data_IF_641707096836
#
_entry.id   IF_641707096836
#
_cell.length_a   1.000
_cell.length_b   1.000
_cell.length_c   1.000
_cell.angle_alpha   90.00
_cell.angle_beta   90.00
_cell.angle_gamma   90.00
#
_symmetry.space_group_name_H-M   'P 1'
#
loop_
_entity.id
_entity.type
_entity.pdbx_description
1 polymer ?
#
# COMPACT_ATOMS: atom_id res chain seq x y z
N UNK A 1 46.98 -25.34 8.59
CA UNK A 1 45.45 -24.17 8.79
C UNK A 1 44.54 -24.88 8.02
N UNK A 2 43.39 -25.63 8.87
CA UNK A 2 42.40 -26.28 7.89
C UNK A 2 41.56 -25.00 7.95
N UNK A 3 41.59 -24.47 6.33
CA UNK A 3 40.25 -23.32 6.30
C UNK A 3 39.18 -24.17 6.44
N UNK A 4 38.24 -24.01 7.18
CA UNK A 4 37.08 -24.47 7.08
C UNK A 4 36.03 -24.07 5.66
N UNK A 5 36.11 -25.23 4.52
CA UNK A 5 34.91 -24.12 3.60
C UNK A 5 33.99 -23.73 4.14
N UNK A 6 34.02 -22.15 3.87
CA UNK A 6 33.09 -21.33 3.91
C UNK A 6 31.57 -21.93 3.26
N UNK A 7 30.71 -21.36 3.90
CA UNK A 7 29.08 -21.28 3.53
C UNK A 7 29.59 -21.33 1.73
N UNK A 8 30.31 -19.87 1.54
CA UNK A 8 30.18 -19.52 0.14
C UNK A 8 30.83 -20.84 -0.93
N UNK A 9 32.08 -21.03 -0.24
CA UNK A 9 32.80 -22.25 -1.34
C UNK A 9 31.60 -23.44 -1.10
N UNK A 10 30.60 -23.97 -0.59
CA UNK A 10 29.93 -24.81 -0.69
C UNK A 10 28.89 -24.42 -2.20
N UNK A 11 28.72 -23.26 -2.17
CA UNK A 11 27.69 -22.34 -3.03
C UNK A 11 28.64 -22.46 -4.24
N UNK A 12 29.92 -21.79 -4.03
CA UNK A 12 30.30 -21.78 -5.59
C UNK A 12 30.83 -23.38 -6.11
N UNK A 13 30.99 -24.16 -5.33
CA UNK A 13 30.81 -26.19 -5.93
C UNK A 13 29.98 -26.50 -6.16
N UNK A 14 28.80 -25.87 -6.02
CA UNK A 14 27.18 -26.29 -6.12
C UNK A 14 27.49 -26.54 -7.92
N UNK A 15 26.58 -27.64 -8.06
CA UNK A 15 25.86 -27.48 -9.37
C UNK A 15 25.11 -26.76 -9.98
N UNK A 16 25.35 -26.70 -11.41
CA UNK A 16 24.40 -25.63 -11.89
C UNK A 16 22.97 -25.46 -12.07
N UNK A 17 22.25 -26.67 -11.79
CA UNK A 17 21.18 -26.84 -11.25
C UNK A 17 20.86 -26.34 -9.77
N UNK A 18 21.66 -26.50 -8.91
CA UNK A 18 21.31 -25.89 -7.59
C UNK A 18 21.84 -24.51 -7.66
N UNK A 19 22.37 -24.17 -8.33
CA UNK A 19 22.76 -22.30 -7.97
C UNK A 19 21.55 -21.67 -8.99
N UNK A 20 20.95 -22.51 -10.20
CA UNK A 20 19.78 -22.07 -10.26
C UNK A 20 18.29 -21.52 -9.57
N UNK A 21 18.35 -22.90 -8.87
CA UNK A 21 17.18 -23.35 -7.91
C UNK A 21 17.51 -22.17 -6.41
N UNK A 22 19.00 -22.10 -6.14
CA UNK A 22 19.17 -20.82 -5.31
C UNK A 22 19.01 -19.29 -5.83
N UNK A 23 18.91 -19.18 -6.93
CA UNK A 23 18.85 -17.88 -7.36
C UNK A 23 17.48 -17.37 -7.69
N UNK A 24 16.76 -18.55 -8.30
CA UNK A 24 15.00 -18.27 -8.47
C UNK A 24 14.45 -18.23 -6.91
N UNK A 25 15.10 -18.95 -5.72
CA UNK A 25 14.36 -18.91 -4.43
C UNK A 25 14.61 -17.38 -3.88
N UNK A 26 16.12 -16.75 -3.98
CA UNK A 26 16.44 -15.17 -4.07
C UNK A 26 15.69 -14.48 -4.48
N UNK A 27 15.02 -14.93 -5.86
CA UNK A 27 14.35 -13.73 -6.59
C UNK A 27 12.88 -14.04 -6.09
N UNK A 28 12.16 -15.06 -5.49
CA UNK A 28 10.98 -14.99 -4.84
C UNK A 28 11.03 -14.34 -3.49
N UNK A 29 11.94 -14.84 -2.50
CA UNK A 29 11.87 -13.92 -1.71
C UNK A 29 12.04 -12.38 -1.43
N UNK A 30 13.11 -11.86 -2.56
CA UNK A 30 12.71 -10.18 -2.87
C UNK A 30 11.35 -9.92 -3.66
N UNK A 31 10.96 -10.47 -4.03
CA UNK A 31 9.83 -10.45 -4.79
C UNK A 31 8.48 -10.54 -3.80
N UNK A 32 8.73 -11.15 -2.85
CA UNK A 32 7.49 -11.55 -1.97
C UNK A 32 7.75 -10.13 -0.80
N UNK A 33 8.50 -10.01 -0.29
CA UNK A 33 9.12 -8.63 0.37
C UNK A 33 8.50 -7.33 -0.31
N UNK A 34 9.05 -7.20 -1.64
CA UNK A 34 8.58 -6.07 -2.52
C UNK A 34 6.70 -5.85 -2.51
N UNK A 35 6.09 -7.12 -3.06
CA UNK A 35 4.52 -6.81 -2.70
C UNK A 35 3.91 -6.89 -1.32
N UNK A 36 4.62 -7.34 -0.05
CA UNK A 36 4.38 -7.10 1.39
C UNK A 36 4.50 -5.61 1.61
N UNK A 37 5.68 -4.74 1.25
CA UNK A 37 5.78 -3.52 0.99
C UNK A 37 4.76 -2.32 0.32
N UNK A 38 4.81 -2.98 -0.43
CA UNK A 38 3.54 -2.33 -1.70
C UNK A 38 1.70 -2.40 -0.85
N UNK A 39 2.02 -3.56 -0.41
CA UNK A 39 -0.15 -3.67 0.40
C UNK A 39 0.50 -2.90 1.76
N UNK A 40 1.05 -2.89 2.35
CA UNK A 40 1.83 -1.87 3.61
C UNK A 40 1.48 -0.33 3.42
N UNK A 41 2.23 -0.31 2.13
CA UNK A 41 2.27 1.39 1.89
C UNK A 41 0.75 1.84 1.11
N UNK A 42 0.48 0.85 0.37
CA UNK A 42 -1.71 1.07 0.32
C UNK A 42 -2.53 1.30 1.12
N UNK A 43 -2.21 0.25 2.30
CA UNK A 43 -3.03 0.04 3.29
C UNK A 43 -3.01 1.90 4.54
N UNK A 44 -1.70 2.02 4.47
CA UNK A 44 -1.23 2.97 5.15
C UNK A 44 -1.86 4.69 4.59
N UNK A 45 -1.55 4.26 3.20
CA UNK A 45 -1.93 5.67 2.48
C UNK A 45 -3.92 5.67 2.27
N UNK A 46 -4.22 4.49 2.25
CA UNK A 46 -5.97 4.77 2.90
C UNK A 46 -6.42 5.35 4.30
N UNK A 47 -5.52 4.88 5.07
CA UNK A 47 -5.54 4.99 6.30
C UNK A 47 -5.83 6.85 6.51
N UNK A 48 -4.53 7.13 5.85
CA UNK A 48 -4.01 8.83 6.03
C UNK A 48 -5.42 9.60 5.86
N UNK A 49 -5.88 8.95 4.11
CA UNK A 49 -6.73 9.80 3.88
C UNK A 49 -8.17 10.03 4.18
N UNK A 50 -8.25 8.35 5.08
CA UNK A 50 -9.58 8.62 5.64
C UNK A 50 -9.29 9.92 7.03
N UNK A 51 -8.15 9.42 7.83
CA UNK A 51 -8.47 10.46 9.02
C UNK A 51 -8.11 11.94 8.81
N UNK A 52 -7.49 12.26 7.61
CA UNK A 52 -7.41 13.50 6.83
C UNK A 52 -9.23 14.19 6.69
N UNK A 53 -10.10 13.34 6.33
CA UNK A 53 -11.56 13.28 5.82
C UNK A 53 -12.29 13.50 7.24
N UNK A 54 -11.56 12.69 7.72
CA UNK A 54 -12.64 12.51 10.01
C UNK A 54 -12.07 14.37 10.45
N UNK A 55 -11.01 14.49 10.14
CA UNK A 55 -10.92 15.74 11.22
C UNK A 55 -11.57 16.79 10.48
N UNK A 56 -11.67 17.29 8.95
CA UNK A 56 -12.58 17.57 8.39
C UNK A 56 -13.91 17.81 8.39
N UNK A 57 -14.65 16.34 8.53
CA UNK A 57 -15.92 16.35 9.38
C UNK A 57 -16.26 16.69 10.42
N UNK A 58 -15.14 16.48 11.69
CA UNK A 58 -15.09 16.53 12.70
C UNK A 58 -15.63 18.26 13.17
N UNK A 59 -14.43 19.00 12.46
CA UNK A 59 -14.60 20.78 12.49
C UNK A 59 -16.23 21.44 12.80
N UNK A 60 -17.30 20.64 12.13
CA UNK A 60 -18.27 20.67 12.57
C UNK A 60 -19.26 22.26 12.28
N UNK A 61 -18.05 23.36 11.53
CA UNK A 61 -18.91 24.74 10.56
C UNK A 61 -18.97 24.64 9.17
N UNK A 62 -18.19 23.55 8.92
CA UNK A 62 -17.95 24.19 7.28
C UNK A 62 -18.47 22.75 6.33
N UNK A 63 -19.38 21.72 6.65
CA UNK A 63 -19.62 20.40 6.11
C UNK A 63 -20.59 21.07 4.60
N UNK A 64 -21.25 21.80 4.75
CA UNK A 64 -21.63 22.51 3.55
C UNK A 64 -20.74 22.75 2.62
N UNK A 65 -19.68 24.04 2.77
CA UNK A 65 -18.40 23.95 2.04
C UNK A 65 -17.78 22.85 1.66
N UNK A 66 -17.80 22.01 2.45
CA UNK A 66 -16.90 20.85 2.06
C UNK A 66 -17.67 20.13 1.35
N UNK A 67 -19.07 20.18 1.28
CA UNK A 67 -19.97 19.13 0.16
C UNK A 67 -20.03 20.06 -1.17
N UNK A 68 -20.30 20.98 -1.10
CA UNK A 68 -19.80 22.21 -2.02
C UNK A 68 -18.35 21.82 -2.87
N UNK A 69 -17.31 21.77 -2.13
CA UNK A 69 -16.02 21.65 -2.50
C UNK A 69 -15.76 20.12 -3.49
N UNK A 70 -16.23 18.84 -2.60
CA UNK A 70 -16.17 17.75 -3.00
C UNK A 70 -17.05 17.77 -4.61
N UNK A 71 -18.54 18.71 -4.60
CA UNK A 71 -19.15 18.56 -5.93
C UNK A 71 -18.58 19.40 -7.01
N UNK A 72 -17.61 20.08 -6.27
CA UNK A 72 -16.78 20.80 -7.35
C UNK A 72 -15.45 19.78 -8.21
N UNK A 73 -15.50 18.44 -7.48
CA UNK A 73 -14.52 17.19 -7.58
C UNK A 73 -15.15 16.56 -7.86
N UNK A 74 -16.23 15.90 -8.46
CA UNK A 74 -17.16 14.51 -7.94
C UNK A 74 -16.33 13.65 -9.29
N UNK A 75 -15.71 13.96 -10.31
CA UNK A 75 -15.07 13.14 -11.06
C UNK A 75 -14.01 12.50 -10.51
N UNK A 76 -13.24 13.38 -9.69
CA UNK A 76 -11.98 12.93 -8.99
C UNK A 76 -12.10 11.98 -7.23
N UNK A 77 -13.87 12.06 -6.75
CA UNK A 77 -13.78 11.39 -5.65
C UNK A 77 -13.20 9.60 -5.55
N UNK A 78 -12.41 9.63 -5.03
CA UNK A 78 -12.13 8.69 -4.50
C UNK A 78 -12.47 7.75 -3.18
N UNK A 79 -12.53 6.73 -3.37
CA UNK A 79 -12.80 5.99 -1.44
C UNK A 79 -13.82 6.62 -0.99
N UNK A 80 -13.52 6.74 0.37
CA UNK A 80 -14.29 7.87 1.72
C UNK A 80 -15.40 8.96 1.06
N UNK A 81 -14.96 9.62 0.39
CA UNK A 81 -14.95 10.65 -0.26
C UNK A 81 -16.39 10.42 -1.05
N UNK A 82 -16.61 9.38 -1.93
CA UNK A 82 -17.32 9.42 -2.71
C UNK A 82 -18.73 8.80 -2.12
N UNK A 83 -18.40 7.47 -0.44
CA UNK A 83 -19.35 7.29 -0.18
C UNK A 83 -19.98 8.95 0.59
N UNK A 84 -19.05 9.76 1.27
CA UNK A 84 -19.90 10.45 1.82
C UNK A 84 -20.86 11.67 1.24
N UNK A 85 -20.24 11.84 0.06
CA UNK A 85 -20.50 12.86 -1.01
C UNK A 85 -22.25 12.05 -1.49
N UNK A 86 -21.92 10.70 -1.78
CA UNK A 86 -23.64 10.20 -2.15
C UNK A 86 -24.54 9.65 -0.76
N UNK A 87 -23.92 9.64 0.16
CA UNK A 87 -24.50 9.59 1.44
C UNK A 87 -25.44 10.97 1.35
N UNK A 88 -24.65 12.33 1.65
CA UNK A 88 -24.85 13.59 1.87
C UNK A 88 -25.98 14.06 1.06
N UNK A 89 -25.89 13.78 -0.22
CA UNK A 89 -26.41 14.25 -1.78
C UNK A 89 -27.93 13.60 -1.18
N UNK A 90 -28.35 12.69 -0.79
CA UNK A 90 -29.25 11.46 -0.37
C UNK A 90 -30.27 12.19 0.85
N UNK A 91 -29.39 12.44 1.80
CA UNK A 91 -30.14 13.32 3.14
C UNK A 91 -30.41 15.13 2.44
N UNK A 92 -29.65 15.51 2.11
CA UNK A 92 -29.94 16.68 1.17
C UNK A 92 -31.47 17.06 0.35
N UNK A 93 -31.59 15.94 0.01
CA UNK A 93 -32.95 15.70 -1.09
C UNK A 93 -34.36 15.91 -0.11
#
# INVERSE_FOLDING_TARGET
MTNEPSLWSFVANAGPIVKFVMLLLLAASIWSWTIIFQRFFFLKDAQFSVKKFEKQFWSGSDLNKFYLALNSRQDDLHGLEHIFYAGFSEYSR
#
